data_IF_928691538209
#
_entry.id   IF_928691538209
#
_cell.length_a   1.000
_cell.length_b   1.000
_cell.length_c   1.000
_cell.angle_alpha   90.00
_cell.angle_beta   90.00
_cell.angle_gamma   90.00
#
_symmetry.space_group_name_H-M   'P 1'
#
loop_
_entity.id
_entity.type
_entity.pdbx_description
1 polymer ?
#
# COMPACT_ATOMS: atom_id res chain seq x y z
N UNK A 1 -32.03 -7.23 -7.86
CA UNK A 1 -31.07 -6.29 -7.01
C UNK A 1 -31.47 -4.89 -6.78
N UNK A 2 -31.46 -4.19 -6.03
CA UNK A 2 -32.27 -3.09 -5.75
C UNK A 2 -31.21 -1.86 -6.17
N UNK A 3 -31.63 -0.84 -7.12
CA UNK A 3 -30.57 -0.09 -7.98
C UNK A 3 -29.50 0.80 -6.74
N UNK A 4 -30.15 1.16 -6.11
CA UNK A 4 -29.37 1.83 -4.53
C UNK A 4 -28.67 0.95 -3.70
N UNK A 5 -28.89 -0.43 -3.56
CA UNK A 5 -27.88 -1.23 -3.17
C UNK A 5 -26.44 -1.23 -4.16
N UNK A 6 -26.57 -1.48 -5.64
CA UNK A 6 -25.45 -1.65 -5.98
C UNK A 6 -24.90 -0.44 -6.34
N UNK A 7 -25.31 0.58 -5.91
CA UNK A 7 -24.89 2.11 -5.53
C UNK A 7 -24.05 2.24 -4.40
N UNK A 8 -24.62 1.92 -3.33
CA UNK A 8 -23.72 1.43 -2.19
C UNK A 8 -22.36 0.73 -2.54
N UNK A 9 -22.53 -0.37 -2.85
CA UNK A 9 -21.11 -1.44 -3.12
C UNK A 9 -20.74 -0.56 -3.83
N UNK A 10 -20.89 0.27 -4.93
CA UNK A 10 -19.84 0.97 -5.98
C UNK A 10 -20.16 2.30 -6.20
N UNK A 11 -19.88 3.42 -5.45
CA UNK A 11 -19.69 4.41 -5.29
C UNK A 11 -18.79 4.99 -6.24
N UNK A 12 -19.52 6.45 -6.91
CA UNK A 12 -18.92 7.09 -7.53
C UNK A 12 -17.45 7.97 -7.74
N UNK A 13 -16.44 7.36 -8.12
CA UNK A 13 -14.66 7.75 -8.04
C UNK A 13 -14.48 8.38 -9.43
N UNK A 14 -14.73 9.41 -9.52
CA UNK A 14 -14.44 10.26 -11.08
C UNK A 14 -13.24 10.72 -11.14
N UNK A 15 -12.39 10.24 -11.49
CA UNK A 15 -10.72 10.73 -11.57
C UNK A 15 -10.55 12.25 -11.68
N UNK A 16 -10.82 13.18 -11.94
CA UNK A 16 -10.76 14.50 -12.01
C UNK A 16 -11.40 15.00 -10.66
N UNK A 17 -12.56 14.71 -9.75
CA UNK A 17 -12.93 15.08 -9.10
C UNK A 17 -11.90 14.93 -7.80
N UNK A 18 -11.29 13.27 -7.40
CA UNK A 18 -10.49 13.26 -6.42
C UNK A 18 -8.69 12.78 -6.63
N UNK A 19 -8.45 13.17 -7.80
CA UNK A 19 -7.05 13.48 -8.18
C UNK A 19 -5.82 13.96 -7.17
N UNK A 20 -6.68 14.80 -6.52
CA UNK A 20 -5.12 15.82 -5.88
C UNK A 20 -5.44 15.11 -4.54
N UNK A 21 -6.30 14.54 -3.92
CA UNK A 21 -6.50 13.27 -3.03
C UNK A 21 -5.47 12.43 -3.16
N UNK A 22 -5.73 11.70 -4.63
CA UNK A 22 -5.30 10.51 -4.83
C UNK A 22 -3.94 10.58 -4.71
N UNK A 23 -3.33 11.64 -5.39
CA UNK A 23 -1.54 12.23 -5.33
C UNK A 23 -1.03 12.11 -4.24
N UNK A 24 -1.92 12.60 -3.40
CA UNK A 24 -1.64 13.09 -1.82
C UNK A 24 -1.38 12.02 -0.85
N UNK A 25 -2.65 11.08 -1.34
CA UNK A 25 -2.25 9.56 -0.42
C UNK A 25 -1.45 8.86 -1.08
N UNK A 26 -1.55 8.82 -2.32
CA UNK A 26 -0.11 7.48 -3.15
C UNK A 26 0.61 8.10 -2.39
N UNK A 27 1.82 9.19 -2.33
CA UNK A 27 2.64 9.66 -1.40
C UNK A 27 2.70 9.43 -0.04
N UNK A 28 1.59 9.37 0.67
CA UNK A 28 1.39 8.92 2.09
C UNK A 28 1.44 7.36 2.50
N UNK A 29 0.70 6.39 1.57
CA UNK A 29 1.23 5.27 0.96
C UNK A 29 2.69 4.84 0.83
N UNK A 30 3.34 5.51 -0.26
CA UNK A 30 4.81 5.60 -0.11
C UNK A 30 5.74 5.41 0.60
N UNK A 31 5.08 6.35 1.73
CA UNK A 31 5.94 6.41 3.03
C UNK A 31 5.82 5.12 3.96
N UNK A 32 4.64 4.88 4.22
CA UNK A 32 4.29 3.80 4.94
C UNK A 32 4.73 2.02 4.33
N UNK A 33 4.52 2.46 3.20
CA UNK A 33 5.41 1.51 2.36
C UNK A 33 6.60 0.88 2.27
N UNK A 34 7.43 1.81 2.36
CA UNK A 34 8.64 1.89 2.33
C UNK A 34 9.57 1.77 3.64
N UNK A 35 8.78 1.96 4.77
CA UNK A 35 8.89 1.11 5.89
C UNK A 35 8.86 -0.23 6.34
N UNK A 36 7.76 -0.64 5.25
CA UNK A 36 7.71 -2.15 4.98
C UNK A 36 8.42 -2.87 4.35
N UNK A 37 9.07 -2.42 3.42
CA UNK A 37 10.24 -2.73 2.12
C UNK A 37 11.60 -2.92 2.95
N UNK A 38 11.91 -1.68 4.43
CA UNK A 38 13.02 -1.65 4.82
C UNK A 38 13.10 -2.59 5.98
N UNK A 39 12.09 -3.06 6.59
CA UNK A 39 11.75 -3.79 7.75
C UNK A 39 11.19 -5.45 7.63
N UNK A 40 10.81 -5.59 6.02
CA UNK A 40 10.84 -6.95 6.02
C UNK A 40 11.71 -7.92 5.25
N UNK A 41 11.74 -8.91 5.27
CA UNK A 41 12.61 -10.04 4.14
C UNK A 41 12.35 -9.93 3.12
N UNK A 42 13.07 -9.64 2.53
CA UNK A 42 13.06 -10.05 0.73
C UNK A 42 12.07 -11.14 0.28
N UNK A 43 11.20 -11.16 -0.11
CA UNK A 43 10.70 -12.15 -0.98
C UNK A 43 10.07 -11.98 -1.91
N UNK A 44 10.33 -13.64 -3.08
CA UNK A 44 10.33 -13.49 -4.19
C UNK A 44 9.13 -12.91 -4.86
N UNK A 45 9.62 -12.71 -6.43
CA UNK A 45 8.28 -11.23 -6.73
C UNK A 45 7.89 -10.46 -5.72
N UNK A 46 8.17 -9.81 -5.24
CA UNK A 46 8.56 -8.77 -4.06
C UNK A 46 7.24 -8.83 -2.97
N UNK A 47 7.00 -10.02 -3.18
CA UNK A 47 5.68 -10.31 -1.71
C UNK A 47 5.97 -9.87 -0.64
N UNK A 48 6.69 -10.05 0.15
CA UNK A 48 7.03 -8.58 1.18
C UNK A 48 6.82 -7.18 1.15
N UNK A 49 6.82 -6.34 -0.13
CA UNK A 49 6.43 -4.98 -0.33
C UNK A 49 5.06 -4.23 -0.23
N UNK A 50 3.94 -5.55 -0.72
CA UNK A 50 2.53 -4.55 -1.24
C UNK A 50 2.22 -4.68 1.06
N UNK A 51 1.39 -3.88 0.39
CA UNK A 51 0.27 -3.66 1.57
C UNK A 51 -1.49 -4.55 1.06
N UNK A 52 -2.35 -5.14 2.17
CA UNK A 52 -3.20 -6.00 2.44
C UNK A 52 -4.29 -5.07 2.83
N UNK A 53 -5.60 -5.25 2.31
CA UNK A 53 -6.79 -4.93 2.94
C UNK A 53 -6.89 -5.57 3.90
N UNK A 54 -7.55 -4.32 5.08
CA UNK A 54 -8.61 -4.71 6.23
C UNK A 54 -9.51 -4.21 6.22
N UNK A 55 -10.32 -4.73 7.20
CA UNK A 55 -11.55 -4.33 7.21
C UNK A 55 -12.10 -2.16 7.43
N UNK A 56 -10.80 -2.02 7.40
CA UNK A 56 -11.28 -0.26 7.78
C UNK A 56 -10.17 0.23 6.74
N UNK A 57 -9.54 -0.45 5.91
CA UNK A 57 -8.25 0.40 5.22
C UNK A 57 -7.01 -0.75 4.71
N UNK A 58 -5.97 -0.41 4.50
CA UNK A 58 -4.42 -1.19 4.35
C UNK A 58 -3.85 -1.27 5.52
N UNK A 59 -3.18 -2.51 5.56
CA UNK A 59 -2.02 -2.63 6.79
C UNK A 59 -1.07 -3.73 5.90
N UNK A 60 -0.03 -3.13 6.72
CA UNK A 60 1.35 -4.06 6.42
C UNK A 60 1.23 -5.67 6.82
N UNK A 61 0.59 -5.74 8.30
CA UNK A 61 0.81 -7.18 8.93
C UNK A 61 1.71 -6.85 10.02
N UNK A 62 1.87 -7.78 10.59
CA UNK A 62 2.79 -7.56 11.78
C UNK A 62 3.89 -7.67 10.79
N UNK A 63 5.01 -7.20 11.41
CA UNK A 63 6.37 -6.66 10.89
C UNK A 63 7.46 -6.49 12.56
N UNK A 64 8.85 -6.68 12.20
CA UNK A 64 9.56 -6.74 13.56
C UNK A 64 11.05 -5.75 13.17
N UNK A 65 11.03 -5.36 14.38
CA UNK A 65 12.31 -4.53 14.69
C UNK A 65 12.88 -4.29 15.48
N UNK A 66 14.38 -4.69 15.38
CA UNK A 66 14.85 -4.90 16.97
C UNK A 66 14.34 -5.49 17.95
N UNK A 67 13.63 -6.48 17.51
CA UNK A 67 12.78 -7.42 18.92
C UNK A 67 11.53 -7.00 18.99
N UNK A 68 11.56 -5.32 18.31
CA UNK A 68 9.87 -5.12 18.76
C UNK A 68 8.99 -5.68 17.51
N UNK A 69 7.60 -6.36 18.28
CA UNK A 69 6.82 -6.69 16.98
C UNK A 69 5.55 -5.19 17.14
N UNK A 70 5.12 -4.99 15.76
CA UNK A 70 4.97 -3.99 15.28
C UNK A 70 3.54 -4.16 14.26
N UNK A 71 2.62 -3.23 13.93
CA UNK A 71 2.23 -3.05 12.64
C UNK A 71 1.69 -1.55 12.59
N UNK A 72 1.57 -1.14 11.00
CA UNK A 72 1.17 0.19 10.63
C UNK A 72 -0.07 -0.19 10.05
N UNK A 73 -1.39 0.55 10.25
CA UNK A 73 -2.60 0.08 9.29
C UNK A 73 -2.81 1.77 9.07
N UNK A 74 -3.75 2.04 7.81
CA UNK A 74 -3.90 3.25 7.07
C UNK A 74 -5.22 2.67 7.01
N UNK A 75 -6.00 3.54 8.35
CA UNK A 75 -7.38 3.31 8.47
C UNK A 75 -7.87 4.62 7.76
N UNK A 76 -9.07 4.34 6.77
CA UNK A 76 -9.81 5.57 6.01
C UNK A 76 -10.80 5.29 6.20
N UNK A 77 -11.26 5.10 7.34
CA UNK A 77 -12.99 5.28 8.01
C UNK A 77 -12.28 6.56 8.70
N UNK A 78 -11.35 6.40 9.87
CA UNK A 78 -11.26 7.86 10.81
C UNK A 78 -10.07 7.94 10.15
N UNK A 79 -9.61 8.39 9.08
CA UNK A 79 -8.76 9.24 8.38
C UNK A 79 -7.39 9.11 9.05
N UNK A 80 -6.68 8.22 9.34
CA UNK A 80 -5.46 8.19 10.28
C UNK A 80 -4.69 6.63 9.97
N UNK A 81 -3.46 6.89 10.20
CA UNK A 81 -2.21 6.45 10.10
C UNK A 81 -1.98 5.61 11.49
N UNK A 82 -2.39 4.21 11.85
CA UNK A 82 -2.05 3.88 13.17
C UNK A 82 -1.08 2.90 13.08
N UNK A 83 -0.01 3.00 14.45
CA UNK A 83 1.41 2.13 14.75
C UNK A 83 0.91 1.59 15.83
N UNK A 84 0.99 0.51 15.56
CA UNK A 84 0.57 -0.46 16.95
C UNK A 84 1.52 -1.23 17.57
N UNK A 85 1.97 -1.68 18.64
CA UNK A 85 3.16 -2.18 19.21
C UNK A 85 2.23 -3.42 19.74
N UNK A 86 3.58 -4.98 19.67
CA UNK A 86 2.69 -5.84 21.09
C UNK A 86 2.36 -5.45 22.52
N UNK A 87 3.79 -4.48 22.17
CA UNK A 87 3.36 -3.78 23.92
C UNK A 87 1.88 -3.51 24.51
N UNK A 88 0.86 -2.61 23.33
CA UNK A 88 0.10 -2.17 23.51
C UNK A 88 0.61 -0.73 23.33
N UNK A 89 1.36 -0.48 22.82
CA UNK A 89 1.59 0.97 22.54
C UNK A 89 0.72 1.46 20.94
N UNK A 90 0.37 2.89 20.68
CA UNK A 90 -0.27 3.01 20.06
C UNK A 90 0.31 4.43 19.56
N UNK A 91 0.33 4.82 17.94
CA UNK A 91 0.67 6.32 17.81
C UNK A 91 -0.82 6.00 16.64
N UNK A 92 -1.13 7.66 16.63
CA UNK A 92 -1.69 7.88 14.94
C UNK A 92 -1.57 9.19 14.78
N UNK A 93 -1.41 9.08 13.33
CA UNK A 93 -0.99 9.98 12.65
C UNK A 93 -1.85 10.53 11.40
N UNK A 94 -2.63 11.93 11.66
CA UNK A 94 -3.81 12.05 11.21
C UNK A 94 -3.57 12.40 9.49
N UNK A 95 -4.65 11.70 8.44
CA UNK A 95 -4.87 12.07 7.09
C UNK A 95 -5.71 12.79 6.91
N UNK A 96 -5.10 14.19 6.63
CA UNK A 96 -5.49 15.64 6.64
C UNK A 96 -5.38 16.45 5.67
N UNK A 97 -5.67 17.79 5.23
CA UNK A 97 -4.76 18.33 4.05
C UNK A 97 -4.24 18.97 4.97
N UNK A 98 -2.64 18.25 4.30
CA UNK A 98 -1.16 19.08 4.86
C UNK A 98 -0.13 18.49 3.88
N UNK A 99 0.88 19.23 3.97
CA UNK A 99 2.08 18.61 2.87
C UNK A 99 2.09 17.22 3.50
N UNK A 100 2.97 16.35 2.25
CA UNK A 100 3.44 14.86 2.65
C UNK A 100 4.87 15.43 3.57
N UNK A 101 5.22 16.69 3.13
CA UNK A 101 6.84 16.62 4.32
C UNK A 101 5.97 17.21 5.82
N UNK A 102 5.08 17.71 5.90
CA UNK A 102 4.53 17.63 7.51
C UNK A 102 4.08 16.59 7.70
N UNK A 103 3.46 15.53 6.86
CA UNK A 103 3.43 14.26 7.36
C UNK A 103 4.70 12.88 7.61
N UNK A 104 5.53 13.35 6.57
CA UNK A 104 6.60 12.35 6.79
C UNK A 104 7.29 12.80 8.02
N UNK A 105 7.48 13.92 8.19
CA UNK A 105 7.73 14.62 9.37
C UNK A 105 7.49 13.92 10.98
N UNK A 106 5.79 13.82 10.70
CA UNK A 106 5.22 13.70 12.12
C UNK A 106 4.94 12.01 12.03
N UNK A 107 4.79 11.44 11.21
CA UNK A 107 4.90 9.72 11.18
C UNK A 107 6.61 9.25 11.60
N UNK A 108 7.51 9.99 10.85
CA UNK A 108 8.99 9.53 11.53
C UNK A 108 9.32 9.49 12.85
N UNK A 109 8.77 10.82 13.26
CA UNK A 109 8.74 11.67 14.59
C UNK A 109 8.17 9.97 14.91
N UNK A 110 7.01 9.61 15.20
CA UNK A 110 5.99 8.85 15.88
C UNK A 110 6.81 7.24 15.81
N UNK A 111 7.15 7.05 15.11
CA UNK A 111 8.03 5.59 14.94
C UNK A 111 9.97 6.07 15.74
N UNK A 112 10.10 7.20 15.53
CA UNK A 112 11.31 7.53 16.40
C UNK A 112 10.88 7.44 18.03
N UNK A 113 9.74 7.86 18.17
CA UNK A 113 9.04 7.20 19.62
C UNK A 113 9.02 6.11 20.58
N UNK A 114 8.64 5.41 19.52
CA UNK A 114 8.41 3.93 19.55
C UNK A 114 9.64 3.40 19.69
N UNK A 115 10.75 3.79 19.19
CA UNK A 115 12.32 3.20 19.25
C UNK A 115 12.20 2.14 17.86
N UNK A 116 11.68 2.49 16.52
CA UNK A 116 11.74 2.15 15.35
C UNK A 116 12.40 3.28 14.55
N UNK A 117 13.65 2.91 14.04
CA UNK A 117 14.08 3.28 13.58
C UNK A 117 14.61 2.69 11.57
N UNK A 118 13.60 2.51 10.96
CA UNK A 118 13.83 1.41 9.69
C UNK A 118 14.73 2.00 8.11
N UNK A 119 15.42 3.23 8.39
CA UNK A 119 16.45 3.56 7.50
C UNK A 119 16.09 3.57 6.02
N UNK A 120 15.05 4.21 5.99
CA UNK A 120 14.10 4.00 4.25
C UNK A 120 14.95 5.28 3.57
N UNK A 121 15.05 4.86 2.18
CA UNK A 121 15.43 6.13 1.13
C UNK A 121 13.94 6.60 0.90
N UNK A 122 14.45 8.13 1.77
CA UNK A 122 13.39 8.90 1.63
C UNK A 122 12.72 9.74 0.33
N UNK A 123 12.50 9.07 -0.85
CA UNK A 123 12.49 9.46 -2.13
C UNK A 123 11.27 8.22 -3.27
N UNK A 124 10.29 8.83 -3.54
CA UNK A 124 9.31 7.90 -3.67
C UNK A 124 9.74 7.16 -4.88
N UNK A 125 8.96 6.09 -4.98
CA UNK A 125 10.03 5.17 -5.68
C UNK A 125 8.47 5.06 -7.54
N UNK A 126 8.88 4.97 -8.58
CA UNK A 126 8.03 4.27 -9.33
C UNK A 126 6.57 5.68 -9.77
N UNK A 127 7.06 7.16 -9.50
CA UNK A 127 6.72 8.13 -10.22
C UNK A 127 7.00 8.83 -10.95
N UNK A 128 6.82 9.63 -12.28
CA UNK A 128 7.18 10.86 -13.06
C UNK A 128 8.70 11.25 -12.37
N UNK A 129 8.23 12.20 -11.66
CA UNK A 129 8.74 13.42 -10.87
C UNK A 129 8.76 13.40 -9.85
N UNK A 130 9.88 12.18 -9.42
CA UNK A 130 9.97 11.91 -7.49
C UNK A 130 10.64 13.54 -6.70
N UNK A 131 10.15 14.01 -6.06
CA UNK A 131 9.89 14.95 -4.50
C UNK A 131 10.68 14.16 -3.90
N UNK A 132 10.98 14.37 -3.26
CA UNK A 132 11.94 13.62 -1.60
C UNK A 132 10.81 14.33 -0.34
N UNK A 133 10.49 12.91 0.56
CA UNK A 133 9.17 13.17 0.83
C UNK A 133 9.50 14.58 2.02
N UNK A 134 10.51 15.26 2.15
CA UNK A 134 11.06 16.04 3.36
C UNK A 134 10.92 17.30 2.91
N UNK A 135 10.78 17.68 1.41
CA UNK A 135 10.77 18.59 0.34
C UNK A 135 8.98 19.02 -0.85
N UNK A 136 8.54 18.04 0.08
CA UNK A 136 6.92 17.33 -0.88
C UNK A 136 5.92 18.51 -0.24
N UNK A 137 5.99 19.85 -0.67
CA UNK A 137 4.81 20.65 -0.41
C UNK A 137 4.09 20.89 -1.30
N UNK A 138 4.24 20.23 -2.54
CA UNK A 138 3.30 20.11 -3.34
C UNK A 138 1.90 19.74 -2.97
N UNK A 139 2.50 17.81 -2.97
CA UNK A 139 0.97 17.15 -2.86
C UNK A 139 0.73 17.85 -1.19
N UNK A 140 -0.52 17.99 -1.32
CA UNK A 140 -0.91 18.86 0.38
C UNK A 140 -2.87 18.71 0.22
N UNK A 141 -3.52 18.46 -0.31
CA UNK A 141 -4.74 17.86 -0.88
C UNK A 141 -5.13 16.52 -0.35
N UNK A 142 -6.10 16.61 0.62
CA UNK A 142 -6.80 15.77 1.45
C UNK A 142 -8.10 15.35 1.72
N UNK A 143 -8.76 14.82 0.84
CA UNK A 143 -10.64 15.01 1.41
C UNK A 143 -10.60 13.47 1.89
N UNK A 144 -11.51 13.18 3.08
CA UNK A 144 -12.28 12.92 3.80
C UNK A 144 -12.40 11.29 2.89
N UNK A 145 -13.79 11.76 2.29
CA UNK A 145 -14.96 10.83 1.47
C UNK A 145 -14.37 11.06 0.77
N UNK A 146 -13.81 11.47 -0.51
CA UNK A 146 -12.91 10.91 -1.85
C UNK A 146 -11.91 9.93 -1.21
N UNK A 147 -11.02 9.64 -0.36
CA UNK A 147 -10.24 8.56 0.20
C UNK A 147 -11.16 7.68 0.62
N UNK A 148 -12.32 7.54 1.20
CA UNK A 148 -12.94 6.70 1.68
C UNK A 148 -13.97 5.94 1.09
N UNK A 149 -14.42 6.79 -0.47
CA UNK A 149 -14.93 6.05 -1.59
C UNK A 149 -13.68 5.37 -2.52
N UNK A 150 -12.48 5.73 -2.57
CA UNK A 150 -11.54 4.98 -3.15
C UNK A 150 -11.70 3.52 -2.34
N UNK A 151 -11.13 3.37 -1.06
CA UNK A 151 -11.35 2.05 -0.20
C UNK A 151 -12.24 1.30 -0.57
N UNK A 152 -14.11 1.86 -0.24
CA UNK A 152 -14.89 1.03 -0.58
C UNK A 152 -14.72 0.89 -2.05
N UNK A 153 -14.28 1.80 -3.30
CA UNK A 153 -14.52 0.43 -4.81
C UNK A 153 -12.77 -0.76 -4.70
N UNK A 154 -11.78 -0.09 -3.70
CA UNK A 154 -10.86 -1.36 -3.22
C UNK A 154 -11.43 -2.56 -2.55
N UNK A 155 -12.26 -2.39 -1.71
CA UNK A 155 -12.44 -3.71 -0.64
C UNK A 155 -13.69 -4.37 -1.62
N UNK A 156 -14.39 -4.16 -2.65
CA UNK A 156 -15.09 -4.91 -3.84
C UNK A 156 -14.05 -5.54 -4.38
N UNK A 157 -13.44 -5.29 -5.14
CA UNK A 157 -12.31 -5.33 -6.15
C UNK A 157 -11.40 -5.98 -5.38
N UNK A 158 -10.92 -6.19 -4.06
CA UNK A 158 -10.54 -7.27 -3.33
C UNK A 158 -11.44 -8.53 -2.84
N UNK A 159 -12.55 -8.10 -3.09
CA UNK A 159 -13.41 -9.57 -2.31
C UNK A 159 -13.77 -10.23 -3.66
N UNK A 160 -13.82 -9.75 -4.82
CA UNK A 160 -13.73 -10.35 -6.12
C UNK A 160 -12.75 -11.25 -6.46
N UNK A 161 -11.54 -10.61 -6.54
CA UNK A 161 -9.99 -11.51 -6.46
C UNK A 161 -9.84 -12.22 -5.66
N UNK A 162 -10.50 -12.29 -4.24
CA UNK A 162 -10.16 -13.26 -3.71
C UNK A 162 -11.31 -14.49 -4.11
N UNK A 163 -12.66 -14.39 -4.16
CA UNK A 163 -13.39 -15.12 -4.77
C UNK A 163 -12.80 -15.71 -6.24
N UNK A 164 -12.01 -15.23 -7.00
CA UNK A 164 -11.88 -15.79 -8.46
C UNK A 164 -10.09 -16.30 -8.11
N UNK A 165 -9.87 -15.96 -6.89
CA UNK A 165 -8.05 -16.83 -6.61
C UNK A 165 -8.37 -18.35 -5.83
N UNK A 166 -9.90 -18.06 -4.93
CA UNK A 166 -10.45 -19.38 -4.69
C UNK A 166 -10.41 -20.50 -5.46
N UNK A 167 -10.46 -20.44 -6.75
CA UNK A 167 -10.82 -21.54 -7.62
C UNK A 167 -9.27 -22.15 -7.84
N UNK A 168 -8.24 -21.47 -8.26
CA UNK A 168 -7.45 -21.63 -8.56
C UNK A 168 -6.77 -22.47 -7.75
N UNK A 169 -6.04 -23.64 -8.19
CA UNK A 169 -5.45 -24.88 -7.58
C UNK A 169 -3.91 -24.98 -7.37
N UNK A 170 -3.27 -23.86 -8.58
CA UNK A 170 -1.98 -23.63 -8.53
C UNK A 170 -1.17 -22.43 -7.70
N UNK A 171 -0.20 -21.96 -8.14
CA UNK A 171 0.65 -21.07 -6.96
C UNK A 171 0.14 -19.99 -7.30
N UNK A 172 -0.33 -18.97 -6.34
CA UNK A 172 -0.81 -17.62 -6.46
C UNK A 172 -0.88 -16.49 -5.46
N UNK A 173 -0.28 -15.49 -5.30
CA UNK A 173 0.08 -14.49 -4.52
C UNK A 173 -1.20 -14.20 -3.04
N UNK A 174 -1.56 -14.07 -2.31
CA UNK A 174 -2.71 -13.39 -2.26
C UNK A 174 -2.84 -12.03 -3.20
N UNK A 175 -4.40 -11.69 -2.40
CA UNK A 175 -4.59 -10.12 -2.95
C UNK A 175 -3.19 -8.92 -2.55
N UNK A 176 -2.95 -8.04 -3.44
CA UNK A 176 -1.91 -7.20 -3.07
C UNK A 176 -2.11 -6.14 -3.49
N UNK A 177 -1.63 -4.80 -3.17
CA UNK A 177 -1.56 -3.47 -2.45
C UNK A 177 -0.22 -2.84 -3.19
N UNK A 178 0.00 -2.98 -4.36
CA UNK A 178 1.36 -2.31 -4.54
C UNK A 178 0.95 -0.71 -4.37
N UNK A 179 1.78 -0.44 -3.07
CA UNK A 179 2.21 1.26 -2.75
C UNK A 179 3.07 2.08 -3.65
N UNK A 180 3.91 1.35 -4.55
CA UNK A 180 4.68 2.17 -5.47
C UNK A 180 3.89 2.04 -7.01
N UNK A 181 3.39 1.43 -7.58
CA UNK A 181 2.49 2.21 -8.76
C UNK A 181 0.94 2.18 -8.44
N UNK A 182 0.30 2.06 -7.35
CA UNK A 182 -0.98 2.38 -6.46
C UNK A 182 -1.85 1.50 -7.21
N UNK A 183 -1.38 -0.02 -7.18
CA UNK A 183 -2.33 -0.67 -8.03
C UNK A 183 -2.82 -1.96 -7.05
N UNK A 184 -3.87 -2.51 -6.95
CA UNK A 184 -4.21 -3.69 -6.43
C UNK A 184 -4.46 -4.92 -7.61
N UNK A 185 -3.35 -5.87 -7.29
CA UNK A 185 -3.00 -6.99 -8.29
C UNK A 185 -3.42 -8.70 -7.40
N UNK A 186 -3.45 -9.30 -8.21
CA UNK A 186 -3.70 -11.13 -8.01
C UNK A 186 -2.83 -11.43 -9.02
N UNK A 187 -1.25 -12.27 -8.92
CA UNK A 187 -0.98 -12.99 -9.48
C UNK A 187 -0.78 -14.74 -9.77
N UNK A 188 -0.62 -15.45 -10.74
CA UNK A 188 -0.93 -16.55 -10.83
C UNK A 188 0.40 -17.46 -11.34
N UNK A 189 0.97 -18.29 -10.94
CA UNK A 189 2.48 -18.89 -11.66
C UNK A 189 2.21 -20.32 -11.93
N UNK A 190 2.83 -20.59 -13.25
CA UNK A 190 2.74 -22.16 -13.83
C UNK A 190 3.21 -23.28 -12.72
N UNK A 191 4.51 -22.01 -11.89
CA UNK A 191 5.51 -23.37 -10.20
C UNK A 191 6.80 -23.14 -12.01
N UNK A 192 7.14 -23.00 -12.33
CA UNK A 192 8.53 -22.54 -13.09
C UNK A 192 9.18 -22.08 -12.97
N UNK A 193 10.22 -21.77 -12.90
CA UNK A 193 11.23 -20.66 -13.06
C UNK A 193 11.34 -20.02 -13.91
N UNK A 194 11.57 -18.55 -14.26
CA UNK A 194 11.44 -17.67 -15.11
C UNK A 194 12.79 -16.80 -15.45
N UNK A 195 13.76 -16.50 -16.36
CA UNK A 195 14.82 -16.06 -16.13
C UNK A 195 14.63 -14.70 -16.97
N UNK A 196 14.42 -13.59 -15.97
CA UNK A 196 14.22 -12.05 -16.60
C UNK A 196 15.22 -11.31 -17.77
N UNK A 197 14.70 -11.32 -19.05
CA UNK A 197 15.39 -10.63 -19.98
C UNK A 197 16.97 -9.77 -19.94
N UNK A 198 17.88 -10.54 -20.83
CA UNK A 198 19.15 -9.68 -20.22
C UNK A 198 18.97 -7.85 -20.00
N UNK A 199 19.30 -7.19 -19.02
CA UNK A 199 19.16 -5.40 -19.07
C UNK A 199 17.92 -5.47 -18.01
N UNK A 200 17.53 -6.05 -17.62
CA UNK A 200 15.74 -5.93 -17.70
C UNK A 200 16.55 -5.36 -15.75
N UNK A 201 15.58 -4.01 -15.16
CA UNK A 201 15.81 -3.70 -13.85
C UNK A 201 15.81 -4.17 -13.05
N UNK A 202 15.73 -3.77 -11.58
CA UNK A 202 15.92 -4.96 -10.37
C UNK A 202 14.59 -4.99 -10.05
N UNK A 203 13.37 -4.28 -10.52
CA UNK A 203 12.38 -4.41 -9.99
C UNK A 203 11.81 -5.59 -10.86
N UNK A 204 11.57 -5.63 -12.25
CA UNK A 204 11.65 -6.38 -13.63
C UNK A 204 12.31 -8.03 -12.77
N UNK A 205 13.85 -8.45 -13.06
CA UNK A 205 14.25 -9.23 -12.19
C UNK A 205 13.84 -9.87 -10.80
N UNK A 206 13.36 -9.37 -9.92
CA UNK A 206 13.26 -9.83 -8.66
C UNK A 206 11.92 -10.44 -8.67
N UNK A 207 10.69 -9.53 -9.86
CA UNK A 207 9.53 -9.65 -9.92
C UNK A 207 9.20 -11.42 -11.16
N UNK A 208 10.14 -11.12 -11.86
CA UNK A 208 10.11 -12.35 -13.22
C UNK A 208 10.86 -13.50 -13.09
N UNK A 209 10.73 -13.99 -11.81
CA UNK A 209 11.80 -14.76 -11.88
C UNK A 209 11.25 -16.23 -11.76
N UNK A 210 9.72 -16.32 -11.53
CA UNK A 210 8.69 -17.18 -12.18
C UNK A 210 8.05 -17.33 -13.30
N UNK A 211 7.66 -18.23 -13.88
CA UNK A 211 6.60 -17.95 -15.28
C UNK A 211 5.08 -17.83 -14.59
N UNK A 212 5.49 -16.49 -14.98
CA UNK A 212 3.26 -15.57 -14.83
C UNK A 212 2.71 -16.23 -15.28
N UNK A 213 1.53 -16.79 -15.43
CA UNK A 213 0.70 -17.45 -15.87
C UNK A 213 -0.28 -16.09 -16.44
N UNK A 214 -0.98 -15.32 -15.25
CA UNK A 214 -1.85 -14.13 -15.21
C UNK A 214 -1.55 -13.14 -14.37
N UNK A 215 -1.45 -12.31 -14.59
CA UNK A 215 -1.79 -10.73 -13.56
C UNK A 215 -3.20 -10.05 -13.69
N UNK A 216 -3.95 -10.23 -12.65
CA UNK A 216 -4.77 -9.22 -12.60
C UNK A 216 -4.65 -8.19 -11.89
N UNK A 217 -4.62 -6.62 -12.49
CA UNK A 217 -4.52 -5.83 -11.89
C UNK A 217 -5.67 -4.71 -12.14
#
# INVERSE_FOLDING_TARGET
MNRSAAREDWPELPYSAWKDTLETLHMNLQIVGKVRLALTPFEPQWANVPLYLSARGLTTTPMAYAGLRFQIDVDLIDHQVVIETARGDTRRVALTARSVADFYADFMSNLRTLGIDPGIRPIPDEVSDPIPFAEDTVHAAYEPEWANRFWRVLAQIDLLLKDHRSRFRGRTSPVQFFWGTFDLANSRFSGRPAEPPPGAGLIARKGGDAEQILSLI
#
